data_IF_751616252805
#
_entry.id   IF_751616252805
#
_cell.length_a   1.000
_cell.length_b   1.000
_cell.length_c   1.000
_cell.angle_alpha   90.00
_cell.angle_beta   90.00
_cell.angle_gamma   90.00
#
_symmetry.space_group_name_H-M   'P 1'
#
loop_
_entity.id
_entity.type
_entity.pdbx_description
1 polymer ?
#
# COMPACT_ATOMS: atom_id res chain seq x y z
N UNK A 1 31.46 0.24 -1.90
CA UNK A 1 30.95 0.91 -0.89
C UNK A 1 29.16 0.90 -1.26
N UNK A 2 28.98 0.31 -2.02
CA UNK A 2 27.34 0.78 -2.13
C UNK A 2 26.48 -0.74 -1.94
N UNK A 3 27.10 -1.82 -1.85
CA UNK A 3 26.62 -2.96 -2.07
C UNK A 3 25.77 -3.18 -0.47
N UNK A 4 26.63 -2.81 0.37
CA UNK A 4 25.82 -2.77 1.81
C UNK A 4 24.82 -1.84 1.92
N UNK A 5 24.97 -0.73 1.39
CA UNK A 5 23.90 0.58 1.22
C UNK A 5 22.51 -0.41 1.22
N UNK A 6 23.12 -0.42 -0.26
CA UNK A 6 21.92 -1.02 -1.18
C UNK A 6 20.99 -2.09 -0.33
N UNK A 7 21.29 -3.30 0.30
CA UNK A 7 20.94 -3.98 1.08
C UNK A 7 20.19 -3.63 2.22
N UNK A 8 20.41 -2.91 2.69
CA UNK A 8 19.77 -2.13 4.22
C UNK A 8 18.77 -1.17 3.61
N UNK A 9 18.66 -0.72 2.51
CA UNK A 9 17.81 0.31 2.57
C UNK A 9 16.49 -1.03 2.00
N UNK A 10 17.19 -1.99 0.89
CA UNK A 10 15.82 -2.51 0.93
C UNK A 10 15.11 -3.51 1.77
N UNK A 11 16.20 -4.30 2.80
CA UNK A 11 15.77 -4.62 4.01
C UNK A 11 15.01 -3.70 4.88
N UNK A 12 15.23 -2.81 5.11
CA UNK A 12 14.51 -1.79 6.13
C UNK A 12 12.96 -1.43 5.51
N UNK A 13 13.05 -1.24 4.22
CA UNK A 13 11.33 -0.85 3.41
C UNK A 13 10.92 -2.04 3.37
N UNK A 14 11.46 -3.01 3.32
CA UNK A 14 10.66 -4.55 3.38
C UNK A 14 10.28 -4.38 4.58
N UNK A 15 10.95 -4.63 5.59
CA UNK A 15 10.47 -5.10 7.13
C UNK A 15 9.52 -4.15 7.86
N UNK A 16 9.58 -3.27 7.39
CA UNK A 16 8.56 -1.65 7.60
C UNK A 16 7.18 -1.95 7.49
N UNK A 17 7.37 -2.18 5.84
CA UNK A 17 6.20 -2.54 5.06
C UNK A 17 5.37 -3.84 5.19
N UNK A 18 6.20 -4.95 5.52
CA UNK A 18 5.44 -6.21 5.63
C UNK A 18 4.92 -6.39 6.92
N UNK A 19 5.80 -6.06 8.09
CA UNK A 19 5.33 -5.97 9.71
C UNK A 19 4.15 -4.81 9.44
N UNK A 20 4.09 -3.65 9.47
CA UNK A 20 2.97 -3.15 9.70
C UNK A 20 1.50 -3.50 8.75
N UNK A 21 1.60 -3.93 7.65
CA UNK A 21 0.95 -4.52 6.59
C UNK A 21 -0.15 -5.98 7.49
N UNK A 22 0.90 -6.47 7.77
CA UNK A 22 0.55 -7.88 8.52
C UNK A 22 -0.34 -7.90 10.01
N UNK A 23 0.30 -6.34 10.78
CA UNK A 23 -0.37 -6.09 12.41
C UNK A 23 -1.31 -5.36 11.88
N UNK A 24 -1.66 -4.88 11.04
CA UNK A 24 -3.10 -4.26 10.41
C UNK A 24 -4.03 -5.34 10.20
N UNK A 25 -3.41 -6.40 9.01
CA UNK A 25 -4.59 -7.28 8.84
C UNK A 25 -5.01 -8.34 9.39
N UNK A 26 -3.99 -8.63 10.45
CA UNK A 26 -4.37 -9.41 12.30
C UNK A 26 -5.10 -8.98 12.74
N UNK A 27 -5.18 -7.46 13.06
CA UNK A 27 -6.12 -6.61 13.85
C UNK A 27 -7.23 -6.83 13.43
N UNK A 28 -7.56 -6.15 11.39
CA UNK A 28 -8.92 -6.38 11.16
C UNK A 28 -9.43 -7.65 11.14
N UNK A 29 -8.81 -8.80 10.77
CA UNK A 29 -9.39 -10.00 11.70
C UNK A 29 -9.63 -10.56 12.54
N UNK A 30 -9.00 -10.20 13.75
CA UNK A 30 -9.38 -10.67 14.92
C UNK A 30 -10.55 -9.13 15.55
N UNK A 31 -10.71 -8.08 14.73
CA UNK A 31 -12.32 -7.50 15.19
C UNK A 31 -13.23 -7.55 14.35
N UNK A 32 -13.42 -8.99 12.67
CA UNK A 32 -14.20 -9.31 12.36
C UNK A 32 -14.67 -10.90 12.27
N UNK A 33 -14.70 -11.58 13.45
CA UNK A 33 -15.12 -12.91 13.55
C UNK A 33 -15.32 -13.86 12.04
N UNK A 34 -16.46 -13.37 11.10
CA UNK A 34 -17.00 -14.39 10.22
C UNK A 34 -16.05 -13.86 9.12
N UNK A 35 -14.88 -13.04 8.92
CA UNK A 35 -14.09 -12.58 8.14
C UNK A 35 -12.80 -13.85 8.73
N UNK A 36 -12.57 -13.41 9.86
CA UNK A 36 -11.18 -14.57 10.50
C UNK A 36 -11.64 -16.14 10.43
N UNK A 37 -12.98 -16.53 10.97
CA UNK A 37 -13.79 -18.03 10.34
C UNK A 37 -13.37 -18.28 9.14
N UNK A 38 -13.95 -17.65 8.34
CA UNK A 38 -13.50 -18.21 6.34
C UNK A 38 -12.33 -17.73 5.68
N UNK A 39 -11.37 -17.54 6.48
CA UNK A 39 -9.64 -17.07 6.15
C UNK A 39 -9.22 -18.81 7.00
N UNK A 40 -9.76 -19.44 8.57
CA UNK A 40 -9.56 -20.40 8.81
C UNK A 40 -9.80 -21.18 7.77
N UNK A 41 -10.79 -21.41 7.81
CA UNK A 41 -11.55 -22.81 7.02
C UNK A 41 -10.87 -22.85 5.40
N UNK A 42 -10.62 -21.74 4.75
CA UNK A 42 -9.59 -21.71 3.91
C UNK A 42 -8.20 -22.15 3.74
N UNK A 43 -7.58 -21.78 5.26
CA UNK A 43 -6.49 -22.47 5.75
C UNK A 43 -6.37 -23.57 5.61
N UNK A 44 -7.57 -24.40 5.74
CA UNK A 44 -7.41 -25.73 6.44
C UNK A 44 -8.35 -26.61 5.58
N UNK A 45 -8.33 -26.09 4.29
CA UNK A 45 -9.11 -26.69 3.44
C UNK A 45 -8.08 -26.69 2.42
N UNK A 46 -7.19 -25.80 2.42
CA UNK A 46 -5.90 -26.33 1.35
C UNK A 46 -5.38 -28.07 0.80
N UNK A 47 -6.16 -28.10 -0.35
CA UNK A 47 -5.48 -29.11 -0.94
C UNK A 47 -3.73 -29.10 -1.38
N UNK A 48 -3.29 -28.26 -0.64
CA UNK A 48 -1.58 -28.38 -1.03
C UNK A 48 -1.70 -27.47 -2.52
N UNK A 49 -1.93 -26.60 -3.11
CA UNK A 49 -1.61 -25.79 -4.20
C UNK A 49 -1.55 -24.33 -3.47
N UNK A 50 -1.37 -24.16 -2.29
CA UNK A 50 -1.06 -22.89 -1.67
C UNK A 50 -1.69 -21.35 -2.03
N UNK A 51 -3.03 -21.52 -2.62
CA UNK A 51 -4.04 -20.69 -3.11
C UNK A 51 -4.98 -20.33 -1.90
N UNK A 52 -4.58 -18.71 -1.50
CA UNK A 52 -5.57 -18.68 -0.45
C UNK A 52 -6.42 -17.09 -1.07
N UNK A 53 -7.88 -17.43 -2.16
CA UNK A 53 -8.37 -16.15 -2.43
C UNK A 53 -9.04 -15.33 -1.67
N UNK A 54 -9.28 -15.87 -0.44
CA UNK A 54 -10.15 -15.02 0.72
C UNK A 54 -9.05 -14.42 1.67
N UNK A 55 -7.75 -15.38 2.23
CA UNK A 55 -7.08 -14.47 3.04
C UNK A 55 -6.22 -13.53 2.24
N UNK A 56 -6.21 -14.01 0.58
CA UNK A 56 -5.38 -12.15 -0.71
C UNK A 56 -6.22 -11.59 -0.18
N UNK A 57 -7.25 -11.48 0.12
CA UNK A 57 -8.69 -10.13 -0.19
C UNK A 57 -8.58 -9.87 0.86
N UNK A 58 -8.31 -10.49 2.07
CA UNK A 58 -8.14 -10.36 3.60
C UNK A 58 -7.10 -8.95 3.58
N UNK A 59 -5.98 -9.17 3.26
CA UNK A 59 -4.43 -8.86 2.83
C UNK A 59 -5.46 -7.33 2.12
N UNK A 60 -5.38 -7.11 0.86
CA UNK A 60 -5.71 -6.79 -0.24
C UNK A 60 -6.68 -5.46 0.82
N UNK A 61 -8.11 -5.72 1.55
CA UNK A 61 -8.41 -5.23 2.43
C UNK A 61 -7.91 -4.68 3.06
N UNK A 62 -7.12 -4.87 3.79
CA UNK A 62 -6.69 -4.55 4.84
C UNK A 62 -5.53 -3.34 4.59
N UNK A 63 -4.84 -3.06 3.22
CA UNK A 63 -3.79 -2.37 2.67
C UNK A 63 -4.26 -1.29 2.01
N UNK A 64 -6.14 -1.46 1.78
CA UNK A 64 -6.91 -0.18 1.31
C UNK A 64 -7.21 0.35 2.78
N UNK A 65 -7.64 -0.19 3.64
CA UNK A 65 -8.07 0.41 4.79
C UNK A 65 -7.27 1.29 5.48
N UNK A 66 -6.08 0.31 5.33
CA UNK A 66 -4.51 0.93 6.53
C UNK A 66 -3.18 0.40 5.83
N UNK A 67 -2.85 1.61 4.69
CA UNK A 67 -1.83 1.39 3.70
C UNK A 67 -0.65 1.80 4.52
N UNK A 68 0.40 0.80 4.07
CA UNK A 68 1.79 1.52 5.44
C UNK A 68 2.15 2.82 4.83
N UNK A 69 2.00 3.52 3.93
CA UNK A 69 2.52 4.83 3.45
C UNK A 69 1.04 5.47 2.88
N UNK A 70 0.72 6.53 3.51
CA UNK A 70 -0.33 7.33 2.83
C UNK A 70 0.11 8.19 1.55
N UNK A 71 1.41 8.77 1.60
CA UNK A 71 1.74 9.83 0.68
C UNK A 71 2.90 9.15 0.27
N UNK A 72 3.12 9.52 -1.11
CA UNK A 72 4.19 9.16 -2.03
C UNK A 72 4.68 10.88 -2.70
N UNK A 73 5.78 11.24 -2.38
CA UNK A 73 6.27 12.06 -2.61
C UNK A 73 6.97 12.41 -3.85
N UNK A 74 6.72 13.69 -4.96
CA UNK A 74 7.81 13.54 -6.22
C UNK A 74 7.84 15.08 -6.62
N UNK A 75 9.47 15.34 -6.76
CA UNK A 75 9.33 16.65 -7.28
C UNK A 75 9.52 16.63 -8.35
N UNK A 76 8.66 17.78 -9.28
CA UNK A 76 8.23 18.28 -10.24
C UNK A 76 10.08 18.52 -11.31
N UNK A 77 10.57 17.54 -11.77
CA UNK A 77 11.54 18.68 -12.83
C UNK A 77 11.45 18.89 -14.01
N UNK A 78 10.19 19.22 -14.18
CA UNK A 78 9.54 19.82 -15.49
C UNK A 78 8.22 20.92 -15.19
N UNK A 79 8.01 22.31 -15.69
CA UNK A 79 6.31 22.54 -15.36
C UNK A 79 5.77 21.26 -15.91
N UNK A 80 4.18 21.17 -15.04
CA UNK A 80 3.28 20.98 -15.40
C UNK A 80 2.13 20.95 -15.77
N UNK A 81 1.29 20.86 -17.08
CA UNK A 81 0.26 21.90 -16.76
C UNK A 81 -0.80 20.48 -16.79
N UNK A 82 -1.50 20.73 -15.62
CA UNK A 82 -2.83 20.37 -14.94
C UNK A 82 -3.75 20.17 -15.63
N UNK A 83 -3.93 19.67 -16.85
CA UNK A 83 -5.12 20.29 -17.41
C UNK A 83 -6.48 19.94 -17.06
N UNK A 84 -6.94 18.97 -16.56
CA UNK A 84 -8.27 18.85 -16.01
C UNK A 84 -8.66 18.29 -14.40
N UNK A 85 -8.71 19.06 -14.23
CA UNK A 85 -9.12 18.43 -12.33
C UNK A 85 -10.92 19.09 -12.60
N UNK A 86 -11.93 18.48 -13.39
CA UNK A 86 -13.32 18.42 -12.83
C UNK A 86 -13.81 18.93 -11.30
N UNK A 87 -12.84 18.57 -10.47
CA UNK A 87 -13.41 18.91 -8.76
C UNK A 87 -12.31 20.41 -8.37
N UNK A 88 -11.68 20.66 -9.27
CA UNK A 88 -11.04 21.99 -9.07
C UNK A 88 -11.12 23.53 -9.60
N UNK A 89 -11.83 24.58 -8.41
CA UNK A 89 -12.12 25.45 -9.84
C UNK A 89 -10.78 26.54 -10.02
N UNK A 90 -9.42 25.80 -9.19
CA UNK A 90 -8.49 26.61 -10.25
C UNK A 90 -7.67 26.20 -11.54
N UNK A 91 -8.62 25.18 -12.23
CA UNK A 91 -7.98 24.91 -13.32
C UNK A 91 -8.31 25.45 -14.36
N UNK A 92 -7.26 25.71 -15.34
CA UNK A 92 -5.98 25.10 -16.00
C UNK A 92 -4.89 25.82 -14.60
N UNK A 93 -3.90 24.85 -13.80
CA UNK A 93 -2.98 24.93 -13.09
C UNK A 93 -1.98 24.40 -13.77
N UNK A 94 -0.86 25.60 -13.89
CA UNK A 94 0.62 24.86 -14.44
C UNK A 94 1.21 24.74 -12.77
N UNK A 95 1.85 23.74 -12.61
CA UNK A 95 2.81 23.77 -11.38
C UNK A 95 4.33 24.03 -11.65
N UNK A 96 4.93 25.17 -11.34
CA UNK A 96 6.52 25.09 -11.83
C UNK A 96 7.58 23.98 -11.25
N UNK A 97 8.34 24.17 -12.33
CA UNK A 97 9.63 22.65 -11.60
C UNK A 97 10.09 23.21 -10.32
N UNK A 98 10.32 22.33 -9.82
CA UNK A 98 10.51 22.05 -7.79
C UNK A 98 9.78 22.06 -7.20
N UNK A 99 8.22 22.01 -7.68
CA UNK A 99 6.93 22.11 -6.90
C UNK A 99 7.41 20.56 -6.60
N UNK A 100 6.48 20.01 -5.33
CA UNK A 100 6.52 18.66 -4.76
C UNK A 100 5.15 18.55 -4.53
N UNK A 101 4.57 17.51 -5.15
CA UNK A 101 3.28 16.87 -5.61
C UNK A 101 3.21 15.90 -4.93
N UNK A 102 2.14 15.63 -3.52
CA UNK A 102 1.95 14.59 -2.86
C UNK A 102 0.83 13.68 -3.76
N UNK A 103 1.13 12.35 -4.21
CA UNK A 103 0.25 11.32 -5.05
C UNK A 103 -0.10 10.33 -3.63
#
# INVERSE_FOLDING_TARGET
>A
VELPQVLTDALTGAIETTTQSMEWALLHLAMNPDAQERARVEAFVDDGHGVFPWIRACVKESLRLTPPFYLHFRQLVKPVRHTEAPWSETAPLTLPEGTVVVM
#
